data_IF_516138467539
#
_entry.id   IF_516138467539
#
_cell.length_a   1.000
_cell.length_b   1.000
_cell.length_c   1.000
_cell.angle_alpha   90.00
_cell.angle_beta   90.00
_cell.angle_gamma   90.00
#
_symmetry.space_group_name_H-M   'P 1'
#
loop_
_entity.id
_entity.type
_entity.pdbx_description
1 polymer ?
#
# COMPACT_ATOMS: atom_id res chain seq x y z
N UNK A 1 13.69 -3.64 15.17
CA UNK A 1 12.96 -2.51 14.72
C UNK A 1 12.42 -2.82 13.24
N UNK A 2 10.90 -3.37 13.39
CA UNK A 2 10.11 -4.02 12.38
C UNK A 2 9.83 -2.77 11.21
N UNK A 3 11.25 -2.75 10.34
CA UNK A 3 11.36 -1.99 8.87
C UNK A 3 9.90 -3.37 8.09
N UNK A 4 8.72 -2.29 7.83
CA UNK A 4 7.47 -2.89 6.74
C UNK A 4 8.65 -2.61 5.64
N UNK A 5 8.28 -3.34 4.27
CA UNK A 5 8.58 -3.21 3.10
C UNK A 5 8.50 -2.04 2.54
N UNK A 6 9.02 -0.90 1.66
CA UNK A 6 8.52 0.08 1.68
C UNK A 6 8.43 -0.32 -0.13
N UNK A 7 6.88 0.02 -0.60
CA UNK A 7 6.83 -0.21 -1.59
C UNK A 7 6.11 1.33 -2.57
N UNK A 8 7.15 1.39 -3.39
CA UNK A 8 6.95 2.39 -4.54
C UNK A 8 6.16 1.87 -5.37
N UNK A 9 4.66 2.42 -5.47
CA UNK A 9 3.65 2.41 -5.93
C UNK A 9 3.94 3.39 -7.30
N UNK A 10 3.45 3.22 -8.61
CA UNK A 10 3.17 4.08 -9.57
C UNK A 10 1.94 4.60 -10.03
N UNK A 11 2.13 5.80 -10.76
CA UNK A 11 0.62 6.60 -10.89
C UNK A 11 -0.34 6.23 -11.05
N UNK A 12 -0.53 4.76 -12.02
CA UNK A 12 -1.83 4.00 -12.40
C UNK A 12 -2.08 3.26 -10.76
N UNK A 13 -1.20 2.71 -9.95
CA UNK A 13 -1.72 1.94 -9.02
C UNK A 13 -2.11 3.26 -8.07
N UNK A 14 -1.21 4.47 -7.69
CA UNK A 14 -1.67 5.03 -6.71
C UNK A 14 -3.14 5.73 -7.13
N UNK A 15 -3.47 6.12 -8.40
CA UNK A 15 -4.56 6.49 -8.78
C UNK A 15 -5.61 5.56 -8.48
N UNK A 16 -5.56 3.74 -8.25
CA UNK A 16 -6.59 2.88 -8.08
C UNK A 16 -7.06 2.97 -6.14
N UNK A 17 -5.49 2.92 -5.86
CA UNK A 17 -5.93 3.39 -4.49
C UNK A 17 -6.15 4.47 -3.54
N UNK A 18 -5.80 5.91 -4.28
CA UNK A 18 -6.63 7.13 -4.33
C UNK A 18 -8.25 7.25 -4.35
N UNK A 19 -8.67 6.65 -5.10
CA UNK A 19 -10.06 6.09 -5.92
C UNK A 19 -11.20 5.29 -4.62
N UNK A 20 -9.76 4.76 -3.65
CA UNK A 20 -10.52 3.72 -2.40
C UNK A 20 -11.06 2.32 -3.39
N UNK A 21 -10.50 2.03 -4.26
CA UNK A 21 -10.56 0.52 -5.01
C UNK A 21 -9.29 -0.37 -4.19
N UNK A 22 -8.67 0.18 -3.66
CA UNK A 22 -7.42 -0.53 -2.83
C UNK A 22 -6.61 -1.46 -3.86
N UNK A 23 -5.38 -2.59 -3.19
CA UNK A 23 -4.15 -2.80 -4.08
C UNK A 23 -4.68 -3.86 -4.27
N UNK A 24 -5.34 -4.60 -5.37
CA UNK A 24 -5.49 -6.19 -5.39
C UNK A 24 -3.89 -6.82 -5.44
N UNK A 25 -4.23 -7.95 -5.55
CA UNK A 25 -2.69 -9.08 -6.17
C UNK A 25 -2.26 -8.64 -7.15
N UNK A 26 -3.26 -8.33 -8.01
CA UNK A 26 -2.54 -8.15 -9.78
C UNK A 26 -2.41 -7.20 -10.01
N UNK A 27 -2.75 -5.93 -9.06
CA UNK A 27 -1.69 -4.73 -9.20
C UNK A 27 -0.35 -4.62 -8.52
N UNK A 28 -0.41 -5.08 -7.18
CA UNK A 28 0.74 -5.89 -6.12
C UNK A 28 0.73 -6.99 -5.91
N UNK A 29 2.00 -7.24 -6.13
CA UNK A 29 1.99 -9.10 -5.54
C UNK A 29 2.59 -8.66 -4.02
N UNK A 30 1.47 -9.10 -3.19
CA UNK A 30 2.39 -9.25 -1.55
C UNK A 30 3.40 -9.66 -1.35
N UNK A 31 4.04 -8.91 -0.93
CA UNK A 31 5.47 -9.19 -0.06
C UNK A 31 5.54 -9.49 1.59
N UNK A 32 4.71 -8.75 2.44
CA UNK A 32 4.48 -8.82 3.63
C UNK A 32 2.77 -8.78 4.30
N UNK A 33 2.78 -9.14 5.41
CA UNK A 33 1.54 -8.95 5.86
C UNK A 33 0.81 -6.99 5.79
N UNK A 34 1.99 -6.67 6.60
CA UNK A 34 2.19 -4.84 6.45
C UNK A 34 3.35 -4.89 5.32
N UNK A 35 3.17 -3.48 4.78
CA UNK A 35 3.52 -2.78 3.82
C UNK A 35 4.26 -1.12 3.51
N UNK A 36 4.39 -0.69 3.98
CA UNK A 36 4.76 0.77 3.45
C UNK A 36 4.23 1.17 1.92
N UNK A 37 3.44 2.11 1.48
CA UNK A 37 3.54 2.77 0.25
C UNK A 37 4.09 4.04 0.26
N UNK A 38 4.79 4.04 -0.94
CA UNK A 38 5.34 5.12 -0.97
C UNK A 38 5.00 5.68 -1.98
N UNK A 39 5.12 7.05 -2.51
CA UNK A 39 4.54 7.31 -4.06
C UNK A 39 5.72 8.96 -3.88
N UNK A 40 6.53 8.93 -5.03
CA UNK A 40 7.19 10.08 -5.36
C UNK A 40 8.38 10.20 -4.41
N UNK A 41 8.19 9.42 -3.36
CA UNK A 41 9.45 9.80 -2.03
C UNK A 41 8.87 9.58 -1.17
N UNK A 42 7.50 9.89 -1.18
CA UNK A 42 7.17 10.00 -0.17
C UNK A 42 6.47 8.98 0.65
N UNK A 43 6.49 8.71 2.36
CA UNK A 43 5.61 7.48 2.90
C UNK A 43 4.23 8.10 2.73
N UNK A 44 3.07 7.61 2.00
CA UNK A 44 2.04 8.03 2.29
C UNK A 44 0.64 7.12 2.76
N UNK A 45 1.24 6.13 3.14
CA UNK A 45 0.25 5.19 4.14
C UNK A 45 1.07 3.40 4.21
N UNK A 46 0.42 3.08 5.48
CA UNK A 46 0.46 1.52 5.55
C UNK A 46 -0.29 0.66 5.29
N UNK A 47 -0.14 -0.66 4.67
CA UNK A 47 -1.24 -1.20 3.96
C UNK A 47 -1.30 -2.62 4.42
N UNK A 48 -2.38 -3.18 4.78
CA UNK A 48 -2.17 -4.47 5.46
C UNK A 48 -3.18 -5.57 4.24
N UNK A 49 -2.44 -6.58 4.08
CA UNK A 49 -2.31 -7.63 3.30
C UNK A 49 -4.04 -8.28 3.97
N UNK A 50 -4.91 -8.73 3.28
CA UNK A 50 -6.16 -9.01 3.35
C UNK A 50 -6.53 -10.66 2.39
N UNK A 51 -5.14 -11.68 3.24
CA UNK A 51 -5.88 -12.86 2.49
C UNK A 51 -7.06 -12.79 2.26
N UNK A 52 -7.80 -12.82 2.96
CA UNK A 52 -9.50 -12.93 3.12
C UNK A 52 -9.87 -12.39 1.50
N UNK A 53 -9.47 -11.17 1.11
CA UNK A 53 -10.09 -10.39 -0.07
C UNK A 53 -8.98 -10.04 -1.02
N UNK A 54 -7.74 -11.19 -1.13
CA UNK A 54 -6.95 -10.91 -1.71
C UNK A 54 -6.10 -9.60 -2.29
N UNK A 55 -5.88 -8.51 -1.60
CA UNK A 55 -5.98 -7.57 -1.51
C UNK A 55 -5.54 -6.63 -0.13
N UNK A 56 -4.53 -5.49 -0.81
CA UNK A 56 -3.89 -4.40 0.33
C UNK A 56 -4.96 -3.77 0.90
N UNK A 57 -5.34 -3.08 2.11
CA UNK A 57 -6.11 -1.98 2.52
C UNK A 57 -5.40 -1.30 3.32
N UNK A 58 -5.60 0.33 3.18
CA UNK A 58 -5.16 0.89 3.87
C UNK A 58 -5.24 0.70 5.56
N UNK A 59 -4.26 0.84 6.41
CA UNK A 59 -4.51 0.57 7.82
C UNK A 59 -3.91 1.61 8.55
N UNK A 60 -3.17 2.50 7.88
CA UNK A 60 -3.03 3.88 8.74
C UNK A 60 -2.10 4.46 7.44
N UNK A 61 -2.84 5.68 7.45
CA UNK A 61 -2.41 6.63 6.63
C UNK A 61 -1.42 7.71 7.55
N UNK A 62 -0.21 7.81 6.74
CA UNK A 62 0.92 8.55 7.18
C UNK A 62 0.62 9.69 7.03
N UNK A 63 -0.21 11.30 7.35
CA UNK A 63 -0.02 12.11 6.84
C UNK A 63 0.96 12.59 7.48
N UNK A 64 2.06 12.84 6.51
CA UNK A 64 3.27 13.89 6.31
C UNK A 64 2.46 15.50 6.26
N UNK A 65 2.92 15.90 7.23
CA UNK A 65 2.66 17.75 7.74
C UNK A 65 3.43 18.43 6.44
#
# INVERSE_FOLDING_TARGET
MAQYPHVALTDEQWAKVKNGIGLPKTALIPVADKIVITYQGDVKSVFEWRADRNQYRPYRTFSIE
#
